data_IF_137975733539
#
_entry.id   IF_137975733539
#
_cell.length_a   1.000
_cell.length_b   1.000
_cell.length_c   1.000
_cell.angle_alpha   90.00
_cell.angle_beta   90.00
_cell.angle_gamma   90.00
#
_symmetry.space_group_name_H-M   'P 1'
#
loop_
_entity.id
_entity.type
_entity.pdbx_description
1 polymer ?
#
# COMPACT_ATOMS: atom_id res chain seq x y z
N UNK A 1 -17.90 8.15 -3.47
CA UNK A 1 -18.09 7.75 -1.82
C UNK A 1 -18.72 6.57 -2.51
N UNK A 2 -18.00 5.38 -2.00
CA UNK A 2 -18.42 4.26 -2.18
C UNK A 2 -19.54 4.14 -0.57
N UNK A 3 -20.77 4.47 -0.63
CA UNK A 3 -21.48 3.74 0.10
C UNK A 3 -22.24 2.28 -0.37
N UNK A 4 -21.91 1.83 0.71
CA UNK A 4 -22.57 0.47 0.94
C UNK A 4 -24.03 0.81 0.70
N UNK A 5 -24.16 0.97 -0.31
CA UNK A 5 -26.03 1.20 -0.60
C UNK A 5 -26.52 0.10 -1.10
N UNK A 6 -27.67 -0.43 0.13
CA UNK A 6 -28.94 -0.99 0.01
C UNK A 6 -28.91 -2.38 0.28
N UNK A 7 -28.64 -2.98 0.96
CA UNK A 7 -28.96 -3.98 1.95
C UNK A 7 -28.06 -4.45 2.97
N UNK A 8 -29.15 -3.68 3.95
CA UNK A 8 -28.19 -4.40 5.38
C UNK A 8 -27.77 -5.61 6.15
N UNK A 9 -28.54 -7.04 5.04
CA UNK A 9 -28.49 -8.03 5.24
C UNK A 9 -28.50 -8.81 4.39
N UNK A 10 -27.66 -8.17 3.34
CA UNK A 10 -26.93 -8.39 1.73
C UNK A 10 -25.76 -9.55 2.27
N UNK A 11 -25.62 -10.83 1.51
CA UNK A 11 -24.42 -11.21 1.50
C UNK A 11 -23.39 -10.52 0.59
N UNK A 12 -22.29 -10.27 1.25
CA UNK A 12 -21.43 -9.14 0.69
C UNK A 12 -20.21 -10.25 -0.12
N UNK A 13 -20.28 -9.71 -1.51
CA UNK A 13 -19.56 -10.37 -2.33
C UNK A 13 -18.12 -10.67 -1.75
N UNK A 14 -17.19 -11.58 -1.94
CA UNK A 14 -15.63 -11.50 -1.31
C UNK A 14 -15.17 -10.32 -2.60
N UNK A 15 -15.40 -10.08 -3.45
CA UNK A 15 -14.54 -9.23 -4.84
C UNK A 15 -14.83 -7.77 -4.16
N UNK A 16 -15.75 -7.34 -2.85
CA UNK A 16 -15.99 -6.09 -3.21
C UNK A 16 -15.36 -6.30 -1.39
N UNK A 17 -15.16 -7.04 -0.93
CA UNK A 17 -13.96 -6.90 0.47
C UNK A 17 -12.70 -6.73 -0.42
N UNK A 18 -12.30 -7.60 -1.62
CA UNK A 18 -11.14 -7.48 -1.97
C UNK A 18 -10.42 -5.83 -2.39
N UNK A 19 -11.89 -5.57 -3.38
CA UNK A 19 -11.81 -3.66 -3.71
C UNK A 19 -11.71 -3.32 -2.78
N UNK A 20 -12.20 -2.81 -1.71
CA UNK A 20 -12.26 -2.65 -0.28
C UNK A 20 -11.01 -2.65 0.44
N UNK A 21 -10.55 -3.89 0.53
CA UNK A 21 -9.00 -4.13 1.16
C UNK A 21 -7.80 -3.47 0.64
N UNK A 22 -7.92 -3.61 -1.23
CA UNK A 22 -7.10 -3.22 -1.83
C UNK A 22 -7.20 -1.82 -2.41
N UNK A 23 -8.25 -1.09 -2.22
CA UNK A 23 -8.37 0.66 -2.29
C UNK A 23 -8.11 1.64 -1.04
N UNK A 24 -8.61 0.63 0.21
CA UNK A 24 -7.77 1.01 1.27
C UNK A 24 -7.33 2.72 1.28
N UNK A 25 -7.86 3.54 2.28
CA UNK A 25 -7.19 4.83 2.51
C UNK A 25 -6.32 5.85 1.48
N UNK A 26 -6.32 5.06 0.34
CA UNK A 26 -5.90 5.23 -1.39
C UNK A 26 -6.61 5.85 -2.30
N UNK A 27 -7.63 5.31 -2.58
CA UNK A 27 -8.16 5.26 -3.93
C UNK A 27 -10.01 5.01 -3.84
N UNK A 28 -10.58 6.26 -4.34
CA UNK A 28 -11.97 6.43 -4.21
C UNK A 28 -12.86 6.54 -5.37
N UNK A 29 -12.20 6.22 -7.02
CA UNK A 29 -12.87 6.54 -8.11
C UNK A 29 -11.54 7.64 -8.94
N UNK A 30 -11.94 7.96 -10.10
CA UNK A 30 -11.92 9.37 -10.90
C UNK A 30 -10.00 8.96 -10.79
N UNK A 31 -9.57 7.69 -11.31
CA UNK A 31 -8.06 8.06 -11.35
C UNK A 31 -7.12 8.87 -10.34
N UNK A 32 -7.76 9.10 -9.23
CA UNK A 32 -7.59 10.15 -8.23
C UNK A 32 -6.55 8.88 -6.77
N UNK A 33 -5.25 9.25 -7.06
CA UNK A 33 -4.84 8.15 -5.25
C UNK A 33 -4.47 9.20 -4.31
N UNK A 34 -4.91 8.93 -2.90
CA UNK A 34 -4.95 10.13 -1.94
C UNK A 34 -3.95 9.69 -0.85
N UNK A 35 -3.26 10.73 -0.35
CA UNK A 35 -2.90 10.02 1.33
C UNK A 35 -3.29 9.71 2.23
N UNK A 36 -2.79 9.43 3.16
CA UNK A 36 -3.56 9.05 4.09
C UNK A 36 -4.58 9.67 4.80
N UNK A 37 -4.29 10.99 5.15
CA UNK A 37 -5.23 12.21 5.19
C UNK A 37 -6.50 12.53 4.57
N UNK A 38 -6.47 12.09 3.16
CA UNK A 38 -7.35 12.14 2.12
C UNK A 38 -6.74 14.11 1.64
N UNK A 39 -6.39 15.30 2.52
CA UNK A 39 -6.18 16.18 2.15
C UNK A 39 -5.72 16.63 0.97
N UNK A 40 -4.66 15.71 0.64
CA UNK A 40 -4.24 15.73 -0.71
C UNK A 40 -4.69 14.47 -1.73
N UNK A 41 -4.46 15.20 -2.86
CA UNK A 41 -4.57 13.66 -4.37
C UNK A 41 -3.41 14.15 -5.44
N UNK A 42 -3.10 12.64 -6.15
CA UNK A 42 -2.52 12.60 -7.04
C UNK A 42 -3.32 12.06 -8.39
N UNK A 43 -3.84 12.92 -9.37
CA UNK A 43 -3.97 12.27 -10.53
C UNK A 43 -3.25 11.44 -11.38
N UNK A 44 -3.44 10.27 -11.47
CA UNK A 44 -2.80 9.40 -12.58
C UNK A 44 -3.83 8.37 -12.95
N UNK A 45 -3.77 9.20 -14.09
CA UNK A 45 -4.35 8.41 -15.54
C UNK A 45 -4.35 7.41 -15.66
N UNK A 46 -5.71 6.31 -15.82
CA UNK A 46 -5.31 4.44 -16.15
C UNK A 46 -5.54 3.47 -14.33
N UNK A 47 -5.12 4.90 -13.34
CA UNK A 47 -4.95 3.92 -12.31
C UNK A 47 -5.58 3.38 -11.87
N UNK A 48 -7.26 3.04 -12.09
CA UNK A 48 -8.53 2.57 -11.93
C UNK A 48 -8.42 1.10 -12.54
N UNK A 49 -7.83 0.83 -13.91
CA UNK A 49 -7.82 0.07 -14.35
C UNK A 49 -6.94 -0.66 -13.83
N UNK A 50 -5.69 -0.15 -13.41
CA UNK A 50 -4.68 -0.95 -12.67
C UNK A 50 -5.30 -1.72 -11.64
N UNK A 51 -5.77 -0.96 -10.75
CA UNK A 51 -6.50 -1.34 -9.34
C UNK A 51 -7.23 -2.09 -9.39
N UNK A 52 -8.30 -2.43 -10.76
CA UNK A 52 -9.33 -3.14 -11.49
C UNK A 52 -8.99 -4.87 -11.53
N UNK A 53 -7.67 -4.57 -12.48
CA UNK A 53 -7.01 -5.51 -12.96
C UNK A 53 -6.04 -6.55 -11.71
N UNK A 54 -5.76 -5.67 -11.01
CA UNK A 54 -4.83 -6.59 -9.70
C UNK A 54 -6.46 -6.73 -8.65
N UNK A 55 -7.54 -6.40 -8.54
CA UNK A 55 -8.43 -7.06 -8.05
C UNK A 55 -9.22 -8.59 -8.31
N UNK A 56 -8.91 -8.15 -10.14
CA UNK A 56 -9.41 -9.57 -10.57
C UNK A 56 -8.14 -10.50 -10.42
N UNK A 57 -7.18 -10.30 -10.08
CA UNK A 57 -6.09 -11.73 -9.94
C UNK A 57 -6.13 -12.18 -9.07
N UNK A 58 -6.43 -11.08 -7.43
CA UNK A 58 -6.62 -11.57 -6.40
C UNK A 58 -8.06 -12.58 -5.89
N UNK A 59 -8.81 -11.94 -6.85
CA UNK A 59 -10.66 -12.85 -6.82
C UNK A 59 -10.20 -13.98 -7.50
N UNK A 60 -9.31 -14.61 -8.40
CA UNK A 60 -8.98 -15.80 -8.52
C UNK A 60 -8.56 -16.95 -7.65
N UNK A 61 -7.90 -16.29 -6.39
CA UNK A 61 -7.57 -17.22 -5.50
C UNK A 61 -8.31 -17.36 -3.93
N UNK A 62 -9.83 -16.93 -4.51
CA UNK A 62 -10.70 -16.78 -2.93
C UNK A 62 -11.30 -18.29 -2.71
N UNK A 63 -11.65 -18.83 -3.94
CA UNK A 63 -11.84 -20.34 -4.17
C UNK A 63 -11.00 -21.14 -2.74
N UNK A 64 -9.58 -21.03 -2.60
CA UNK A 64 -9.16 -21.81 -1.73
C UNK A 64 -9.64 -21.41 -0.34
N UNK A 65 -9.65 -19.75 -0.37
CA UNK A 65 -10.66 -19.54 1.19
C UNK A 65 -11.84 -20.65 1.52
N UNK A 66 -12.65 -20.44 0.22
CA UNK A 66 -14.06 -20.79 0.37
C UNK A 66 -13.77 -22.47 0.58
N UNK A 67 -12.91 -23.22 0.07
CA UNK A 67 -12.39 -24.52 0.53
C UNK A 67 -11.41 -24.59 1.83
N UNK A 68 -11.46 -23.57 2.73
CA UNK A 68 -10.64 -23.99 3.78
C UNK A 68 -9.07 -24.49 3.38
N UNK A 69 -8.45 -24.46 2.14
CA UNK A 69 -7.06 -24.28 1.92
C UNK A 69 -6.30 -23.34 1.89
N UNK A 70 -6.39 -22.50 3.17
CA UNK A 70 -5.65 -21.04 3.37
C UNK A 70 -4.01 -21.33 2.71
N UNK A 71 -3.58 -22.58 3.55
CA UNK A 71 -2.26 -22.28 2.96
C UNK A 71 -1.80 -22.49 1.17
N UNK A 72 -2.47 -23.12 0.46
CA UNK A 72 -2.78 -22.48 -1.20
C UNK A 72 -2.92 -21.33 -1.56
N UNK A 73 -3.74 -20.62 -0.40
CA UNK A 73 -4.18 -19.36 -1.32
C UNK A 73 -2.71 -18.33 -0.82
N UNK A 74 -2.06 -18.49 0.31
CA UNK A 74 -0.73 -18.11 0.52
C UNK A 74 0.77 -18.51 -0.65
N UNK A 75 0.44 -19.77 -0.65
CA UNK A 75 1.90 -20.11 -1.59
C UNK A 75 1.03 -19.55 -3.24
N UNK A 76 -0.05 -19.94 -3.27
CA UNK A 76 -0.46 -18.96 -4.42
C UNK A 76 0.06 -17.51 -5.12
N UNK A 77 -0.46 -16.69 -3.95
CA UNK A 77 -0.29 -15.39 -3.19
C UNK A 77 1.06 -15.12 -3.28
N UNK A 78 2.24 -15.51 -3.13
CA UNK A 78 3.83 -15.63 -2.88
C UNK A 78 4.10 -15.59 -4.77
N UNK A 79 3.58 -16.92 -4.63
CA UNK A 79 4.18 -17.45 -6.59
C UNK A 79 3.44 -16.34 -7.31
N UNK A 80 2.55 -15.69 -7.29
CA UNK A 80 1.47 -14.73 -8.22
C UNK A 80 1.68 -13.35 -7.65
N UNK A 81 1.88 -12.97 -7.00
CA UNK A 81 1.70 -11.46 -6.27
C UNK A 81 3.04 -11.12 -5.63
N UNK A 82 3.33 -11.64 -4.60
CA UNK A 82 4.26 -10.80 -4.08
C UNK A 82 4.95 -11.75 -2.80
N UNK A 83 6.12 -11.79 -2.94
CA UNK A 83 6.97 -13.01 -1.59
C UNK A 83 6.75 -12.21 -0.02
N UNK A 84 5.90 -13.46 0.69
CA UNK A 84 5.71 -12.86 2.14
C UNK A 84 6.24 -14.00 2.69
N UNK A 85 6.34 -13.60 4.34
CA UNK A 85 6.88 -15.04 5.07
C UNK A 85 5.72 -15.80 5.84
N UNK A 86 5.22 -16.76 4.89
CA UNK A 86 4.23 -17.61 4.83
C UNK A 86 3.78 -18.39 5.78
N UNK A 87 4.94 -18.54 6.73
CA UNK A 87 4.53 -19.77 8.20
C UNK A 87 3.95 -18.82 9.15
N UNK A 88 4.93 -17.31 9.24
CA UNK A 88 4.95 -16.51 10.43
C UNK A 88 2.87 -15.86 10.22
N UNK A 89 2.98 -15.79 9.13
CA UNK A 89 1.02 -15.15 8.84
C UNK A 89 0.30 -16.36 8.92
N UNK A 90 0.60 -17.76 8.74
CA UNK A 90 0.00 -18.49 8.98
C UNK A 90 -0.51 -18.89 9.45
N UNK A 91 0.52 -19.06 10.84
CA UNK A 91 0.20 -19.69 12.19
C UNK A 91 -0.76 -18.76 12.91
N UNK A 92 -0.34 -17.47 13.22
CA UNK A 92 -0.86 -15.86 13.33
C UNK A 92 -2.37 -16.14 12.99
N UNK A 93 -2.64 -16.17 11.75
CA UNK A 93 -3.91 -16.73 11.03
C UNK A 93 -4.94 -17.61 11.57
N UNK A 94 -4.13 -18.58 11.73
CA UNK A 94 -4.89 -20.03 12.21
C UNK A 94 -4.98 -19.82 14.05
N UNK A 95 -4.67 -19.02 14.61
CA UNK A 95 -4.81 -18.40 16.01
C UNK A 95 -5.54 -17.60 15.70
N UNK A 96 -5.54 -16.87 15.36
CA UNK A 96 -6.80 -15.89 14.89
C UNK A 96 -8.32 -16.40 14.75
N UNK A 97 -8.11 -17.26 13.73
CA UNK A 97 -9.23 -18.24 13.48
C UNK A 97 -10.03 -18.75 14.40
N UNK A 98 -9.13 -19.66 15.48
CA UNK A 98 -9.38 -20.42 16.05
C UNK A 98 -10.22 -19.67 17.32
N UNK A 99 -9.52 -18.11 17.50
CA UNK A 99 -9.91 -17.30 18.67
C UNK A 99 -11.32 -16.79 17.97
N UNK A 100 -12.23 -16.49 17.11
CA UNK A 100 -13.24 -16.30 16.45
C UNK A 100 -14.00 -17.71 16.68
N UNK A 101 -13.92 -18.43 17.14
CA UNK A 101 -14.79 -19.75 16.74
C UNK A 101 -15.93 -19.91 16.08
N UNK A 102 -17.40 -19.39 16.66
CA UNK A 102 -18.42 -19.59 16.17
C UNK A 102 -18.56 -18.23 15.30
N UNK A 103 -18.01 -17.34 15.72
CA UNK A 103 -18.33 -15.66 15.11
C UNK A 103 -17.68 -15.73 13.44
N UNK A 104 -16.38 -16.92 12.93
CA UNK A 104 -16.04 -16.86 11.71
C UNK A 104 -17.03 -16.98 11.13
N UNK A 105 -17.15 -16.07 9.94
CA UNK A 105 -17.60 -15.71 8.58
C UNK A 105 -16.36 -15.23 7.19
N UNK A 106 -16.55 -15.16 6.63
CA UNK A 106 -15.91 -15.18 5.22
C UNK A 106 -15.14 -13.80 5.32
N UNK A 107 -16.05 -12.54 5.45
CA UNK A 107 -15.57 -10.77 5.34
C UNK A 107 -14.37 -11.11 6.26
N UNK A 108 -14.72 -11.77 7.92
CA UNK A 108 -13.50 -11.95 8.85
C UNK A 108 -12.16 -12.90 8.20
N UNK A 109 -12.66 -13.85 7.58
CA UNK A 109 -11.48 -14.71 7.06
C UNK A 109 -10.66 -13.76 6.00
N UNK A 110 -11.51 -13.53 4.82
CA UNK A 110 -10.47 -12.56 3.68
C UNK A 110 -9.81 -11.95 3.91
N UNK A 111 -10.42 -10.54 4.83
CA UNK A 111 -10.08 -9.61 5.67
C UNK A 111 -8.67 -9.47 6.78
N UNK A 112 -8.80 -11.11 7.45
CA UNK A 112 -7.31 -11.40 7.81
C UNK A 112 -6.04 -11.88 7.56
N UNK A 113 -6.22 -12.80 6.35
CA UNK A 113 -5.05 -13.22 5.41
C UNK A 113 -5.07 -12.34 4.90
N UNK A 114 -5.72 -11.58 3.73
CA UNK A 114 -5.33 -10.81 2.77
C UNK A 114 -5.09 -9.37 3.09
N UNK A 115 -6.01 -8.66 4.43
CA UNK A 115 -5.69 -7.93 4.77
C UNK A 115 -3.90 -7.56 5.33
N UNK A 116 -3.66 -8.84 6.16
CA UNK A 116 -2.66 -8.89 6.53
C UNK A 116 -1.09 -8.72 5.77
N UNK A 117 -1.33 -9.78 4.27
CA UNK A 117 -0.56 -10.02 2.93
C UNK A 117 -0.60 -8.83 2.56
N UNK A 118 -1.35 -7.80 2.40
CA UNK A 118 -1.41 -6.55 1.51
C UNK A 118 -0.45 -5.70 2.55
N UNK A 119 -1.11 -5.61 4.11
CA UNK A 119 -0.06 -4.92 4.31
C UNK A 119 1.13 -5.09 4.64
N UNK A 120 1.79 -6.25 4.53
CA UNK A 120 3.05 -6.42 4.21
C UNK A 120 3.83 -5.73 2.92
N UNK A 121 3.20 -5.96 2.00
CA UNK A 121 3.46 -5.43 0.84
C UNK A 121 3.29 -3.69 0.79
N UNK A 122 2.78 -3.78 1.34
CA UNK A 122 2.46 -1.82 1.46
C UNK A 122 3.97 -1.36 2.12
N UNK A 123 3.83 -2.38 3.12
CA UNK A 123 5.21 -1.77 4.05
C UNK A 123 6.60 -1.93 3.37
N UNK A 124 6.77 -2.71 2.66
CA UNK A 124 7.73 -3.06 1.84
C UNK A 124 7.94 -2.07 0.32
N UNK A 125 7.20 -1.82 -0.57
CA UNK A 125 7.02 -0.87 -0.84
C UNK A 125 7.05 0.39 -0.78
N UNK A 126 6.59 0.76 0.32
CA UNK A 126 6.96 2.07 1.31
C UNK A 126 8.46 1.85 1.91
N UNK A 127 9.19 0.79 2.54
CA UNK A 127 10.38 1.05 2.54
C UNK A 127 11.11 1.09 1.59
N UNK A 128 11.02 0.86 0.21
CA UNK A 128 11.86 0.38 -0.82
C UNK A 128 11.90 1.76 -1.36
N UNK A 129 10.79 2.80 -1.54
CA UNK A 129 10.62 4.41 -1.19
C UNK A 129 11.07 5.20 -0.48
N UNK A 130 11.69 4.87 0.79
CA UNK A 130 11.99 5.23 1.94
C UNK A 130 13.36 5.39 1.59
N UNK A 131 14.16 4.38 1.31
CA UNK A 131 15.72 4.29 0.45
C UNK A 131 15.34 5.32 -0.68
N UNK A 132 14.60 5.18 -1.59
CA UNK A 132 15.07 6.16 -2.88
C UNK A 132 15.24 7.64 -2.28
N UNK A 133 14.07 8.00 -1.76
CA UNK A 133 13.90 9.09 -0.90
C UNK A 133 15.05 9.76 -0.09
N UNK A 134 15.70 9.04 0.63
CA UNK A 134 16.92 9.45 1.30
C UNK A 134 18.59 9.40 -0.10
N UNK A 135 18.62 8.29 -0.67
CA UNK A 135 19.11 8.80 -1.98
C UNK A 135 18.99 9.37 -2.42
N UNK A 136 17.94 10.15 -3.10
CA UNK A 136 17.55 11.44 -3.76
C UNK A 136 17.97 12.40 -2.97
N UNK A 137 17.34 13.13 -1.55
CA UNK A 137 17.82 13.86 -0.76
C UNK A 137 19.40 14.09 -0.60
N UNK A 138 20.12 12.84 -0.63
CA UNK A 138 21.70 12.83 -0.12
C UNK A 138 22.06 13.30 -1.10
N UNK A 139 21.94 13.14 -2.88
CA UNK A 139 22.02 13.60 -4.02
C UNK A 139 22.41 15.05 -4.31
N UNK A 140 20.78 15.41 -4.39
CA UNK A 140 20.72 17.01 -4.46
C UNK A 140 21.14 17.65 -3.53
N UNK A 141 21.57 17.80 -2.12
CA UNK A 141 21.90 18.18 -1.07
C UNK A 141 23.24 18.55 -1.14
N UNK A 142 23.94 17.35 -1.86
CA UNK A 142 25.50 17.08 -2.41
C UNK A 142 25.47 18.36 -3.55
N UNK A 143 25.10 18.21 -4.39
CA UNK A 143 25.07 18.97 -5.46
C UNK A 143 24.38 20.42 -5.51
N UNK A 144 24.20 20.95 -4.19
CA UNK A 144 23.92 22.27 -4.25
C UNK A 144 24.43 23.44 -3.59
N UNK A 145 24.43 22.29 -2.07
CA UNK A 145 25.12 22.82 -0.75
C UNK A 145 26.50 22.67 -0.30
N UNK A 146 27.32 23.53 0.36
CA UNK A 146 28.39 23.27 0.94
C UNK A 146 28.51 22.65 2.32
N UNK A 147 27.53 22.37 2.60
CA UNK A 147 26.88 21.71 3.95
C UNK A 147 27.36 20.14 4.08
N UNK A 148 27.49 19.43 5.01
CA UNK A 148 27.23 17.98 5.19
C UNK A 148 26.00 17.30 4.71
N UNK A 149 26.11 15.81 4.01
CA UNK A 149 24.97 15.19 3.65
C UNK A 149 24.73 15.40 5.13
N UNK A 150 22.81 14.98 5.13
CA UNK A 150 22.36 14.59 6.16
C UNK A 150 22.72 12.90 6.31
N UNK A 151 22.53 12.73 7.36
CA UNK A 151 23.44 11.07 8.10
C UNK A 151 21.60 10.36 7.90
N UNK A 152 21.97 9.09 7.52
CA UNK A 152 20.93 8.10 7.71
C UNK A 152 19.90 8.17 8.98
N UNK A 153 21.08 7.62 9.99
CA UNK A 153 19.65 8.20 11.11
C UNK A 153 18.98 9.29 11.32
N UNK A 154 19.48 11.00 11.18
CA UNK A 154 18.98 12.24 11.43
C UNK A 154 18.03 11.75 10.05
N UNK A 155 18.03 11.27 8.75
CA UNK A 155 16.96 11.68 7.86
C UNK A 155 15.80 10.25 8.32
N UNK A 156 16.02 9.19 9.16
CA UNK A 156 15.20 8.63 9.75
C UNK A 156 14.42 9.00 10.87
N UNK A 157 14.67 9.97 11.77
CA UNK A 157 14.58 10.83 13.05
C UNK A 157 13.74 12.00 12.46
N UNK A 158 14.03 12.59 10.95
CA UNK A 158 13.13 13.26 10.58
C UNK A 158 11.66 12.68 9.90
N UNK A 159 11.43 11.70 9.14
CA UNK A 159 11.43 10.46 8.32
C UNK A 159 9.79 10.47 9.77
N UNK A 160 10.27 9.88 10.69
CA UNK A 160 9.21 9.08 12.27
C UNK A 160 8.64 11.05 12.83
N UNK A 161 9.20 12.19 12.55
CA UNK A 161 8.62 13.26 12.94
C UNK A 161 7.06 13.61 12.37
N UNK A 162 7.54 13.72 11.12
CA UNK A 162 6.16 13.48 9.49
C UNK A 162 5.34 12.53 9.88
N UNK A 163 5.93 11.50 9.97
CA UNK A 163 5.04 9.74 10.36
C UNK A 163 4.18 10.57 12.01
N UNK A 164 4.67 10.70 12.69
CA UNK A 164 3.56 10.71 13.67
C UNK A 164 2.79 12.15 13.94
N UNK A 165 2.55 13.11 12.82
CA UNK A 165 2.26 14.48 12.40
C UNK A 165 1.08 13.90 11.64
N UNK A 166 1.27 12.88 10.81
CA UNK A 166 0.11 12.83 9.36
C UNK A 166 0.14 13.67 8.69
N UNK A 167 1.53 14.14 8.31
CA UNK A 167 2.10 14.68 7.24
C UNK A 167 1.69 13.96 5.92
N UNK A 168 1.13 14.60 5.45
CA UNK A 168 0.15 14.58 3.85
C UNK A 168 0.76 14.01 3.00
N UNK A 169 2.07 14.60 2.37
CA UNK A 169 2.97 14.08 1.41
C UNK A 169 3.54 12.96 1.89
N UNK A 170 3.98 12.92 3.01
CA UNK A 170 4.61 11.15 3.47
C UNK A 170 3.37 10.22 3.38
N UNK A 171 2.19 10.72 3.59
CA UNK A 171 1.26 9.79 3.42
C UNK A 171 0.81 9.39 1.87
N UNK A 172 1.13 10.40 0.77
CA UNK A 172 0.91 10.52 -0.65
C UNK A 172 2.22 9.44 -0.89
N UNK A 173 3.22 9.66 -0.79
CA UNK A 173 4.13 9.02 -0.82
C UNK A 173 4.45 7.60 -0.77
N UNK A 174 3.64 6.76 0.48
CA UNK A 174 3.08 5.78 1.01
C UNK A 174 1.77 4.93 0.25
N UNK A 175 1.11 5.73 -0.57
CA UNK A 175 0.06 5.43 -1.63
C UNK A 175 0.84 5.14 -2.89
N UNK A 176 1.44 6.09 -3.09
CA UNK A 176 1.91 6.59 -4.53
C UNK A 176 3.21 5.29 -4.93
N UNK A 177 3.80 4.68 -3.93
CA UNK A 177 4.74 3.62 -3.55
C UNK A 177 3.61 2.32 -3.75
N UNK A 178 2.67 2.13 -3.65
CA UNK A 178 1.49 0.91 -3.49
C UNK A 178 1.18 0.94 -4.85
N UNK A 179 0.76 2.12 -4.78
CA UNK A 179 0.37 2.17 -6.74
C UNK A 179 1.73 1.51 -7.72
N UNK A 180 2.53 2.27 -7.69
CA UNK A 180 3.64 1.88 -7.95
C UNK A 180 3.95 0.33 -8.50
N UNK A 181 4.06 -0.16 -7.55
CA UNK A 181 3.63 -1.88 -7.24
C UNK A 181 2.62 -2.55 -8.22
N UNK A 182 1.45 -1.87 -8.06
CA UNK A 182 0.26 -2.66 -8.67
C UNK A 182 0.73 -2.63 -10.59
N UNK A 183 0.92 -1.56 -10.34
CA UNK A 183 0.57 -0.80 -11.96
C UNK A 183 2.14 -1.78 -12.49
N UNK A 184 3.59 -2.02 -11.76
CA UNK A 184 4.42 -2.64 -12.16
C UNK A 184 4.09 -4.21 -12.20
N UNK A 185 3.27 -4.59 -10.90
CA UNK A 185 2.57 -6.27 -11.51
C UNK A 185 1.55 -6.20 -12.51
N UNK A 186 0.59 -5.46 -12.98
CA UNK A 186 0.03 -5.22 -13.90
C UNK A 186 1.01 -5.27 -15.69
N UNK A 187 1.98 -4.57 -15.06
CA UNK A 187 2.86 -4.15 -16.41
C UNK A 187 2.27 -3.10 -17.23
N UNK A 188 1.33 -2.42 -16.22
CA UNK A 188 1.10 -0.82 -17.44
C UNK A 188 2.52 0.34 -17.34
N UNK A 189 3.10 0.44 -18.60
CA UNK A 189 4.21 1.27 -18.31
C UNK A 189 3.90 2.75 -17.88
N UNK A 190 2.75 3.55 -18.72
CA UNK A 190 1.80 4.55 -17.98
C UNK A 190 1.80 4.78 -17.30
N UNK A 191 1.35 4.16 -16.05
CA UNK A 191 1.01 4.39 -14.32
C UNK A 191 2.47 4.05 -13.89
N UNK A 192 3.08 3.38 -14.08
CA UNK A 192 4.39 3.28 -13.65
C UNK A 192 5.27 4.85 -13.81
N UNK A 193 5.52 5.02 -15.03
CA UNK A 193 6.50 6.29 -15.45
C UNK A 193 5.26 7.65 -14.75
N UNK A 194 4.01 7.79 -14.83
CA UNK A 194 3.34 8.65 -14.19
C UNK A 194 3.78 9.04 -12.53
N UNK A 195 3.53 7.80 -12.27
CA UNK A 195 3.76 7.44 -10.75
C UNK A 195 5.05 7.78 -10.22
N UNK A 196 6.13 7.36 -10.68
CA UNK A 196 7.48 7.63 -10.72
C UNK A 196 7.86 9.23 -11.14
N UNK A 197 7.24 10.04 -11.83
CA UNK A 197 7.05 11.42 -11.63
C UNK A 197 6.63 11.90 -10.62
N UNK A 198 5.39 11.46 -10.70
CA UNK A 198 4.84 11.63 -9.15
C UNK A 198 5.42 11.59 -7.53
N UNK A 199 6.12 10.68 -7.60
CA UNK A 199 7.55 10.44 -5.92
C UNK A 199 7.98 11.26 -6.33
N UNK A 200 8.94 11.63 -7.60
CA UNK A 200 10.11 12.29 -7.84
C UNK A 200 9.63 13.74 -7.26
N UNK A 201 8.33 14.61 -7.78
CA UNK A 201 7.98 15.61 -7.22
C UNK A 201 7.93 15.85 -5.67
N UNK A 202 7.01 14.50 -5.26
CA UNK A 202 7.07 14.55 -3.40
C UNK A 202 8.52 14.46 -2.86
N UNK A 203 9.27 14.04 -3.65
CA UNK A 203 10.86 13.97 -2.81
C UNK A 203 11.27 15.38 -2.51
N UNK A 204 10.96 15.80 -3.82
CA UNK A 204 11.75 17.32 -3.47
C UNK A 204 10.85 17.98 -2.65
N UNK A 205 9.49 18.20 -2.91
CA UNK A 205 9.09 18.63 -1.27
C UNK A 205 9.42 18.06 0.01
N UNK A 206 9.80 16.82 0.02
CA UNK A 206 10.08 16.53 1.40
C UNK A 206 11.27 16.54 1.16
N UNK A 207 12.12 17.42 0.20
CA UNK A 207 13.73 17.36 0.67
C UNK A 207 13.70 18.58 1.22
N UNK A 208 12.94 19.72 0.88
CA UNK A 208 12.88 21.54 1.21
C UNK A 208 11.96 21.55 2.68
N UNK A 209 11.16 20.53 2.82
CA UNK A 209 10.80 19.76 4.38
C UNK A 209 11.30 20.02 5.42
N UNK A 210 12.49 18.40 5.52
CA UNK A 210 13.58 18.14 5.76
C UNK A 210 14.57 18.61 6.30
N UNK A 211 14.91 20.20 5.11
CA UNK A 211 15.90 21.32 5.68
C UNK A 211 14.77 22.30 6.86
N UNK A 212 13.64 22.33 6.49
CA UNK A 212 13.18 23.33 7.43
C UNK A 212 13.15 22.82 8.86
N UNK A 213 13.06 21.58 9.20
CA UNK A 213 12.77 20.60 10.18
C UNK A 213 14.22 20.86 11.57
N UNK A 214 14.34 22.10 12.40
CA UNK A 214 15.48 21.62 13.50
C UNK A 214 15.12 20.56 14.36
N UNK A 215 15.65 19.25 14.39
CA UNK A 215 15.34 18.54 15.55
C UNK A 215 16.84 18.88 16.54
#
# INVERSE_FOLDING_TARGET
MYILTNNPTGEIEPKEIIRYLVCQQFYYGDDKIFGRTKDLFEYVPQSGQVIDAFINIISKFIHFIDTEEYRKFLDTFNSEIHSIPIESLYNKFLKNLEELGEFRNQVLIISEILGKSLAIIHKTCFDEVVVELYSYIRTKNHLHSSSEPISEEEFQNKLKYFYARGDSNIGLIYSLSFLRFLAQKIKNTDVITRTEESLIKYYEIMNEKIKEVLV
#
